data_IF_409949702226
#
_entry.id   IF_409949702226
#
_cell.length_a   1.000
_cell.length_b   1.000
_cell.length_c   1.000
_cell.angle_alpha   90.00
_cell.angle_beta   90.00
_cell.angle_gamma   90.00
#
_symmetry.space_group_name_H-M   'P 1'
#
loop_
_entity.id
_entity.type
_entity.pdbx_description
1 polymer ?
#
# COMPACT_ATOMS: atom_id res chain seq x y z
N UNK A 1 5.98 4.47 -11.85
CA UNK A 1 7.24 4.07 -12.46
C UNK A 1 7.90 3.99 -11.01
N UNK A 2 8.34 2.97 -10.44
CA UNK A 2 9.03 2.45 -9.35
C UNK A 2 10.35 1.96 -9.49
N UNK A 3 11.91 2.68 -8.44
CA UNK A 3 12.74 3.43 -8.47
C UNK A 3 13.37 2.27 -7.15
N UNK A 4 14.43 1.52 -6.92
CA UNK A 4 15.12 1.60 -5.90
C UNK A 4 16.67 2.26 -5.78
N UNK A 5 16.88 2.04 -5.08
CA UNK A 5 18.51 3.02 -4.97
C UNK A 5 19.51 2.07 -3.62
N UNK A 6 20.79 2.39 -3.80
CA UNK A 6 21.58 2.06 -2.91
C UNK A 6 21.23 3.28 -1.53
N UNK A 7 21.51 2.99 -0.10
CA UNK A 7 21.23 4.20 0.74
C UNK A 7 22.39 4.98 0.57
N UNK A 8 23.42 4.34 0.51
CA UNK A 8 25.00 5.05 0.30
C UNK A 8 24.92 6.28 -1.49
N UNK A 9 23.97 5.96 -2.11
CA UNK A 9 23.74 6.35 -3.21
C UNK A 9 24.14 5.36 -4.15
N UNK A 10 23.84 5.76 -5.35
CA UNK A 10 24.67 5.11 -6.69
C UNK A 10 23.64 3.68 -6.68
N UNK A 11 23.96 2.89 -7.98
CA UNK A 11 23.26 1.85 -8.34
C UNK A 11 22.01 1.72 -8.26
N UNK A 12 21.04 2.56 -8.87
CA UNK A 12 19.43 2.89 -9.54
C UNK A 12 19.25 1.96 -9.99
N UNK A 13 18.12 1.20 -9.64
CA UNK A 13 16.93 0.51 -10.55
C UNK A 13 15.94 0.33 -10.74
N UNK A 14 15.80 0.48 -12.02
CA UNK A 14 14.01 0.46 -12.23
C UNK A 14 13.01 -1.14 -11.72
N UNK A 15 12.53 -0.85 -11.09
CA UNK A 15 11.33 -2.10 -10.69
C UNK A 15 10.55 -2.26 -11.67
N UNK A 16 9.83 -0.98 -11.80
CA UNK A 16 8.65 -1.35 -12.54
C UNK A 16 8.44 -0.05 -13.45
N UNK A 17 8.98 0.05 -14.94
CA UNK A 17 9.24 0.90 -15.63
C UNK A 17 7.73 1.34 -16.48
N UNK A 18 6.65 0.25 -16.45
CA UNK A 18 5.46 0.45 -17.37
C UNK A 18 4.47 -0.54 -16.89
N UNK A 19 3.05 -0.38 -17.43
CA UNK A 19 2.34 -0.82 -17.07
C UNK A 19 1.75 -0.85 -15.18
N UNK A 20 2.04 0.41 -15.00
CA UNK A 20 1.07 1.65 -14.05
C UNK A 20 0.79 2.24 -14.47
N UNK A 21 -0.25 3.49 -13.96
CA UNK A 21 -1.21 4.56 -14.31
C UNK A 21 -0.99 5.26 -13.22
N UNK A 22 -1.19 5.31 -11.95
CA UNK A 22 -0.83 6.13 -11.14
C UNK A 22 -0.35 5.45 -9.69
N UNK A 23 0.72 5.50 -9.48
CA UNK A 23 1.41 5.18 -8.31
C UNK A 23 1.44 5.89 -7.84
N UNK A 24 0.72 5.61 -6.14
CA UNK A 24 0.25 6.49 -5.12
C UNK A 24 0.94 6.48 -3.61
N UNK A 25 0.91 5.02 -3.36
CA UNK A 25 1.61 4.35 -2.41
C UNK A 25 2.47 3.22 -2.29
N UNK A 26 3.23 2.60 -1.89
CA UNK A 26 3.97 1.90 -1.41
C UNK A 26 4.62 1.49 -0.75
N UNK A 27 4.79 -0.04 -0.19
CA UNK A 27 5.18 -0.44 1.46
C UNK A 27 5.79 -2.12 1.05
N UNK A 28 7.35 -1.94 1.37
CA UNK A 28 8.02 -3.01 1.21
C UNK A 28 8.06 -4.06 2.94
N UNK A 29 7.77 -5.27 2.31
CA UNK A 29 7.87 -6.61 3.00
C UNK A 29 9.50 -6.46 3.20
N UNK A 30 9.93 -6.31 4.22
CA UNK A 30 11.70 -6.89 4.60
C UNK A 30 11.80 -8.30 4.20
N UNK A 31 10.75 -9.01 4.72
CA UNK A 31 11.08 -10.07 5.45
C UNK A 31 11.12 -11.16 4.47
N UNK A 32 9.78 -11.00 3.26
CA UNK A 32 9.51 -11.77 1.80
C UNK A 32 10.03 -11.05 0.74
N UNK A 33 10.45 -9.87 0.87
CA UNK A 33 10.93 -9.00 -0.12
C UNK A 33 10.37 -8.76 -1.25
N UNK A 34 9.05 -8.96 -0.57
CA UNK A 34 7.73 -8.13 -1.55
C UNK A 34 7.45 -6.55 -1.63
N UNK A 35 7.60 -5.75 -2.53
CA UNK A 35 7.06 -4.88 -2.58
C UNK A 35 5.16 -4.90 -2.91
N UNK A 36 4.96 -4.12 -2.03
CA UNK A 36 3.20 -3.54 -2.25
C UNK A 36 3.07 -2.39 -2.53
N UNK A 37 2.54 -1.82 -3.62
CA UNK A 37 1.75 -0.96 -4.34
C UNK A 37 0.84 -0.83 -4.86
N UNK A 38 0.01 0.41 -4.24
CA UNK A 38 -1.11 1.41 -5.21
C UNK A 38 -1.39 1.44 -6.37
N UNK A 39 -1.79 1.28 -7.24
CA UNK A 39 -2.33 2.03 -8.69
C UNK A 39 -3.52 2.68 -8.38
N UNK A 40 -3.50 3.80 -8.24
CA UNK A 40 -4.68 4.78 -7.78
C UNK A 40 -5.93 4.99 -9.03
N UNK A 41 -5.37 5.02 -10.60
CA UNK A 41 -5.65 4.99 -11.64
C UNK A 41 -6.46 4.05 -12.12
N UNK A 42 -5.75 2.52 -11.49
CA UNK A 42 -6.49 1.63 -12.22
C UNK A 42 -7.27 0.57 -10.93
N UNK A 43 -7.50 1.72 -9.75
CA UNK A 43 -7.77 0.81 -8.62
C UNK A 43 -7.59 0.00 -8.14
N UNK A 44 -6.19 -0.70 -8.42
CA UNK A 44 -5.55 -2.10 -7.76
C UNK A 44 -4.73 -1.38 -6.48
N UNK A 45 -4.59 -2.67 -6.13
CA UNK A 45 -3.83 -2.96 -4.96
C UNK A 45 -2.95 -4.00 -5.83
N UNK A 46 -1.40 -3.93 -6.10
CA UNK A 46 -0.71 -4.88 -6.63
C UNK A 46 1.05 -5.57 -5.62
N UNK A 47 1.40 -6.92 -5.80
CA UNK A 47 2.64 -6.59 -5.18
C UNK A 47 3.23 -7.51 -6.07
N UNK A 48 4.76 -7.35 -6.44
CA UNK A 48 5.69 -7.47 -7.06
C UNK A 48 7.05 -8.09 -6.17
N UNK A 49 7.76 -9.30 -6.61
CA UNK A 49 8.76 -9.37 -5.75
C UNK A 49 10.32 -8.09 -5.92
N UNK A 50 11.04 -7.79 -5.25
CA UNK A 50 12.17 -6.31 -5.38
C UNK A 50 13.07 -7.22 -6.04
N UNK A 51 13.25 -8.58 -5.95
CA UNK A 51 14.88 -9.22 -6.90
C UNK A 51 14.23 -9.67 -7.92
N UNK A 52 13.26 -10.26 -8.44
CA UNK A 52 12.54 -10.83 -9.37
C UNK A 52 11.24 -9.54 -9.90
N UNK A 53 11.33 -8.51 -10.46
CA UNK A 53 10.64 -8.23 -10.23
C UNK A 53 9.10 -7.89 -11.67
N UNK A 54 9.97 -9.08 -12.28
CA UNK A 54 9.14 -10.27 -13.48
C UNK A 54 8.04 -11.06 -12.51
N UNK A 55 8.17 -11.25 -11.70
CA UNK A 55 7.11 -11.78 -10.51
C UNK A 55 6.48 -11.10 -10.25
N UNK A 56 5.02 -9.93 -10.61
CA UNK A 56 3.97 -9.68 -9.82
C UNK A 56 2.69 -9.98 -10.53
N UNK A 57 1.78 -9.56 -9.14
CA UNK A 57 0.41 -9.71 -9.81
C UNK A 57 -0.21 -8.55 -9.19
N UNK A 58 -1.57 -8.91 -9.68
CA UNK A 58 -2.78 -7.76 -8.50
C UNK A 58 -3.14 -8.61 -7.68
N UNK A 59 -3.39 -8.22 -6.59
CA UNK A 59 -3.49 -8.98 -5.50
C UNK A 59 -4.75 -8.50 -5.12
N UNK A 60 -5.02 -6.93 -4.89
CA UNK A 60 -6.46 -6.34 -5.26
C UNK A 60 -7.00 -5.82 -6.24
N UNK A 61 -8.30 -5.59 -6.49
CA UNK A 61 -8.98 -4.85 -7.82
C UNK A 61 -10.18 -4.15 -6.76
N UNK A 62 -10.50 -3.53 -7.90
CA UNK A 62 -12.02 -3.07 -7.53
C UNK A 62 -12.04 -1.90 -6.96
N UNK A 63 -10.74 -1.47 -6.52
CA UNK A 63 -10.81 -0.30 -5.33
C UNK A 63 -11.32 1.08 -5.92
N UNK A 64 -11.77 1.68 -4.90
CA UNK A 64 -12.12 3.16 -5.28
C UNK A 64 -11.58 4.11 -4.58
N UNK A 65 -10.17 4.72 -5.94
CA UNK A 65 -9.43 5.38 -5.42
C UNK A 65 -8.60 5.13 -4.28
N UNK A 66 -7.40 3.87 -4.49
CA UNK A 66 -6.95 3.89 -3.27
C UNK A 66 -5.76 4.59 -3.16
N UNK A 67 -4.76 4.84 -2.43
CA UNK A 67 -3.78 5.92 -1.66
C UNK A 67 -2.80 5.23 -0.96
N UNK A 68 -2.93 5.28 0.17
CA UNK A 68 -1.85 5.01 1.28
C UNK A 68 -1.88 3.31 1.43
N UNK A 69 -0.99 2.78 1.89
CA UNK A 69 -0.62 1.31 1.75
C UNK A 69 0.95 1.64 3.10
N UNK A 70 0.83 0.35 3.88
CA UNK A 70 1.42 -0.17 4.85
C UNK A 70 1.10 -2.03 5.70
N UNK A 71 2.19 -2.22 5.09
CA UNK A 71 2.14 -3.88 5.66
C UNK A 71 2.69 -4.04 7.13
N UNK A 72 2.32 -5.38 7.63
CA UNK A 72 2.79 -6.14 9.17
C UNK A 72 3.53 -7.16 8.70
N UNK A 73 4.79 -7.15 8.26
CA UNK A 73 4.90 -9.10 7.75
C UNK A 73 5.09 -9.94 8.74
N UNK A 74 5.23 -9.32 10.49
CA UNK A 74 5.24 -10.70 11.72
C UNK A 74 3.82 -10.91 11.61
N UNK A 75 2.82 -10.32 11.32
CA UNK A 75 1.15 -10.33 11.43
C UNK A 75 0.60 -10.72 10.14
N UNK A 76 1.17 -10.76 8.98
CA UNK A 76 0.89 -11.21 7.25
C UNK A 76 -0.36 -9.93 6.81
N UNK A 77 -0.31 -8.83 7.29
CA UNK A 77 -1.67 -8.21 7.32
C UNK A 77 -1.13 -6.89 5.63
N UNK A 78 -1.46 -6.66 5.27
CA UNK A 78 -1.68 -5.11 4.69
C UNK A 78 -2.83 -4.21 5.40
N UNK A 79 -2.57 -3.18 4.84
CA UNK A 79 -3.41 -1.77 5.26
C UNK A 79 -3.28 -1.03 4.26
N UNK A 80 -4.70 -0.66 4.15
CA UNK A 80 -4.97 0.50 3.12
C UNK A 80 -5.81 1.50 2.58
N UNK A 81 -5.72 2.78 2.19
CA UNK A 81 -6.95 3.81 2.10
C UNK A 81 -7.74 3.61 0.95
N UNK A 82 -8.82 4.20 1.02
CA UNK A 82 -9.65 4.55 -0.34
C UNK A 82 -10.43 5.68 0.10
N UNK A 83 -10.26 6.77 -0.50
CA UNK A 83 -10.86 7.71 -0.45
C UNK A 83 -11.96 8.97 -1.10
N UNK A 84 -12.41 7.47 -2.31
CA UNK A 84 -13.65 7.80 -2.56
C UNK A 84 -14.81 7.85 -1.26
N UNK A 85 -15.70 8.50 -1.78
CA UNK A 85 -17.02 7.88 -0.42
C UNK A 85 -17.80 6.68 -0.92
N UNK A 86 -17.57 5.73 0.22
CA UNK A 86 -17.77 6.56 1.47
C UNK A 86 -16.21 6.00 1.56
N UNK A 87 -15.00 6.92 2.29
CA UNK A 87 -13.66 6.40 2.54
C UNK A 87 -13.61 5.75 3.46
N UNK A 88 -12.72 4.91 3.19
CA UNK A 88 -12.26 3.51 4.44
C UNK A 88 -10.80 3.53 4.33
N UNK A 89 -10.12 2.54 5.73
CA UNK A 89 -9.24 2.12 5.72
C UNK A 89 -9.59 0.66 6.20
N UNK A 90 -8.86 -0.26 5.34
CA UNK A 90 -9.27 -1.36 5.31
C UNK A 90 -8.25 -2.74 5.59
N UNK A 91 -7.90 -3.66 5.90
CA UNK A 91 -7.13 -4.37 6.29
C UNK A 91 -7.42 -6.15 5.04
N UNK A 92 -6.20 -6.31 4.58
CA UNK A 92 -6.31 -7.43 3.89
C UNK A 92 -5.05 -8.68 4.63
N UNK A 93 -4.92 -10.07 4.81
CA UNK A 93 -4.22 -10.54 4.52
C UNK A 93 -2.84 -10.29 3.10
N UNK A 94 -1.85 -10.41 3.61
CA UNK A 94 -0.47 -10.41 2.41
C UNK A 94 -1.29 -11.33 1.21
N UNK A 95 -1.81 -12.20 1.12
CA UNK A 95 -2.45 -12.85 -0.20
C UNK A 95 -3.64 -12.76 -0.89
N UNK A 96 -4.06 -10.92 -0.09
CA UNK A 96 -5.30 -10.34 -0.67
C UNK A 96 -6.60 -10.90 -0.13
N UNK A 97 -6.75 -12.12 0.42
CA UNK A 97 -7.86 -12.67 1.44
C UNK A 97 -8.03 -11.52 2.59
N UNK A 98 -9.43 -12.04 2.97
CA UNK A 98 -10.20 -11.12 4.33
C UNK A 98 -9.75 -10.00 4.73
N UNK A 99 -10.16 -9.69 3.38
CA UNK A 99 -10.67 -7.82 3.24
C UNK A 99 -11.43 -7.33 4.52
N UNK A 100 -11.47 -6.87 5.36
CA UNK A 100 -11.92 -6.17 6.45
C UNK A 100 -11.88 -4.47 6.46
N UNK A 101 -12.65 -4.22 6.29
CA UNK A 101 -12.74 -2.49 6.46
C UNK A 101 -13.20 -2.00 8.05
N UNK A 102 -12.37 -0.69 8.63
CA UNK A 102 -12.64 -0.36 9.72
C UNK A 102 -13.78 0.48 9.55
N UNK A 103 -14.44 0.03 10.38
CA UNK A 103 -16.05 0.83 10.83
C UNK A 103 -16.04 1.91 11.81
N UNK A 104 -16.56 2.91 11.90
CA UNK A 104 -17.28 3.88 13.35
C UNK A 104 -15.81 4.68 12.99
N UNK A 105 -15.16 4.88 12.45
CA UNK A 105 -14.09 5.92 11.83
C UNK A 105 -14.76 6.57 10.74
N UNK A 106 -14.40 8.20 11.18
CA UNK A 106 -14.62 9.35 10.37
C UNK A 106 -13.32 9.32 9.58
N UNK A 107 -13.74 9.51 8.20
CA UNK A 107 -12.57 9.83 6.92
C UNK A 107 -13.08 10.57 6.14
N UNK A 108 -12.01 11.38 5.29
CA UNK A 108 -12.48 12.39 4.39
C UNK A 108 -11.42 11.76 3.66
N UNK A 109 -10.08 12.41 3.44
CA UNK A 109 -8.79 11.94 2.69
C UNK A 109 -7.53 11.11 3.70
N UNK A 110 -7.89 9.75 4.15
CA UNK A 110 -7.00 8.90 4.34
C UNK A 110 -5.18 9.16 3.79
N UNK A 111 -4.41 9.75 3.89
CA UNK A 111 -3.36 10.31 2.89
C UNK A 111 -2.28 9.25 2.91
N UNK A 112 -1.81 9.18 3.99
CA UNK A 112 -0.57 8.69 5.15
C UNK A 112 -1.40 7.47 5.93
N UNK A 113 -0.50 6.48 5.78
CA UNK A 113 -0.78 5.27 6.75
C UNK A 113 0.90 4.85 7.64
N UNK A 114 0.96 5.02 8.91
CA UNK A 114 2.29 4.11 9.23
C UNK A 114 1.37 3.39 10.16
N UNK A 115 2.37 2.25 10.35
CA UNK A 115 2.18 1.11 11.98
C UNK A 115 3.56 1.34 12.93
N UNK A 116 2.65 0.61 14.17
CA UNK A 116 3.83 0.49 15.09
C UNK A 116 3.74 -0.97 15.69
N UNK A 117 4.61 -1.69 14.62
CA UNK A 117 4.35 -2.99 15.24
C UNK A 117 5.23 -3.29 16.16
N UNK A 118 5.44 -2.74 17.33
CA UNK A 118 5.50 -3.17 18.94
C UNK A 118 3.93 -3.07 19.63
N UNK A 119 3.45 -2.02 19.15
CA UNK A 119 2.37 -2.27 20.34
C UNK A 119 1.21 -2.33 19.58
N UNK A 120 0.98 -2.68 18.31
CA UNK A 120 -0.46 -3.16 17.14
C UNK A 120 -1.52 -1.61 16.99
N UNK A 121 -0.90 -1.07 16.38
CA UNK A 121 -1.73 0.30 16.39
C UNK A 121 -0.76 1.00 15.07
N UNK A 122 -2.19 0.87 14.16
CA UNK A 122 -2.02 1.90 12.69
C UNK A 122 -2.36 3.72 13.37
N UNK A 123 -1.52 4.33 12.71
CA UNK A 123 -1.54 5.71 12.24
C UNK A 123 -2.12 6.11 11.18
N UNK A 124 -3.04 7.52 11.03
CA UNK A 124 -3.51 8.00 9.56
C UNK A 124 -3.09 9.18 9.94
N UNK A 125 -3.08 10.08 8.91
CA UNK A 125 -3.21 11.25 8.51
C UNK A 125 -4.67 11.17 7.68
N UNK A 126 -5.39 12.33 7.97
CA UNK A 126 -6.73 12.95 7.29
C UNK A 126 -6.39 14.37 6.81
N UNK A 127 -6.75 14.46 5.33
CA UNK A 127 -6.17 15.65 4.55
C UNK A 127 -7.81 16.57 4.22
N UNK A 128 -9.19 16.07 4.37
CA UNK A 128 -9.92 16.76 4.52
C UNK A 128 -10.02 17.07 5.75
N UNK A 129 -9.91 16.52 7.11
CA UNK A 129 -10.31 16.45 7.99
C UNK A 129 -9.44 17.46 8.70
N UNK A 130 -8.41 17.82 8.18
CA UNK A 130 -7.29 18.99 9.34
C UNK A 130 -7.60 20.10 9.19
N UNK A 131 -8.91 20.28 10.11
CA UNK A 131 -9.48 21.64 10.24
C UNK A 131 -9.20 21.53 12.05
#
# INVERSE_FOLDING_TARGET
VIYRIKRKGGGRQTLLASQNEGVEGLSLDWVSQNLYYIDSRKGTLNVLNVDKPEYRKVLLKDLNRPRAIVVHPNKGYVFFSEWDRPANISRAYLDGSHVMVFRNVLLGWPNGLSIDYQTDRIYWCDALLDH
#
